data_IF_967624071590
#
_entry.id   IF_967624071590
#
_cell.length_a   1.000
_cell.length_b   1.000
_cell.length_c   1.000
_cell.angle_alpha   90.00
_cell.angle_beta   90.00
_cell.angle_gamma   90.00
#
_symmetry.space_group_name_H-M   'P 1'
#
loop_
_entity.id
_entity.type
_entity.pdbx_description
1 polymer ?
#
# COMPACT_ATOMS: atom_id res chain seq x y z
N UNK A 1 26.59 -51.98 36.36
CA UNK A 1 25.93 -52.42 35.63
C UNK A 1 25.51 -51.56 34.86
N UNK A 2 25.52 -50.59 35.01
CA UNK A 2 23.77 -49.29 34.74
C UNK A 2 25.13 -48.59 33.20
N UNK A 3 26.67 -48.53 33.48
CA UNK A 3 27.21 -47.83 32.56
C UNK A 3 27.88 -48.40 31.66
N UNK A 4 28.31 -49.25 31.52
CA UNK A 4 28.43 -50.17 30.21
C UNK A 4 27.29 -50.31 29.17
N UNK A 5 26.18 -49.94 29.59
CA UNK A 5 24.98 -50.42 28.10
C UNK A 5 24.72 -48.84 28.28
N UNK A 6 25.25 -47.56 28.29
CA UNK A 6 25.07 -46.43 27.45
C UNK A 6 26.33 -46.13 26.39
N UNK A 7 27.22 -46.37 26.50
CA UNK A 7 28.83 -46.66 25.45
C UNK A 7 28.13 -47.53 24.74
N UNK A 8 27.51 -48.40 24.52
CA UNK A 8 26.58 -49.26 23.09
C UNK A 8 26.07 -48.99 22.04
N UNK A 9 25.02 -47.54 22.84
CA UNK A 9 24.16 -46.68 21.71
C UNK A 9 25.16 -46.13 20.87
N UNK A 10 26.32 -45.65 20.88
CA UNK A 10 26.98 -45.08 19.70
C UNK A 10 27.76 -45.52 18.71
N UNK A 11 27.88 -47.22 18.85
CA UNK A 11 28.76 -48.04 18.47
C UNK A 11 27.63 -48.34 17.24
N UNK A 12 26.38 -48.68 17.12
CA UNK A 12 25.48 -48.88 15.88
C UNK A 12 25.01 -47.77 15.27
N UNK A 13 25.79 -46.30 15.31
CA UNK A 13 25.21 -45.41 14.55
C UNK A 13 26.14 -45.08 13.17
N UNK A 14 27.62 -45.91 13.18
CA UNK A 14 28.34 -46.10 11.83
C UNK A 14 27.98 -47.08 10.93
N UNK A 15 27.10 -48.30 10.96
CA UNK A 15 26.57 -49.00 10.53
C UNK A 15 25.30 -48.63 9.35
N UNK A 16 24.81 -47.34 9.82
CA UNK A 16 23.57 -46.84 8.40
C UNK A 16 23.69 -45.91 8.07
N UNK A 17 24.40 -45.93 6.71
CA UNK A 17 24.63 -45.23 5.89
C UNK A 17 23.65 -44.07 5.77
N UNK A 18 23.12 -43.11 6.89
CA UNK A 18 22.58 -41.87 6.74
C UNK A 18 23.96 -40.58 6.57
N UNK A 19 24.44 -40.58 5.50
CA UNK A 19 24.82 -39.92 4.41
C UNK A 19 24.01 -38.40 5.24
N UNK A 20 24.63 -37.45 5.42
CA UNK A 20 25.00 -36.31 4.82
C UNK A 20 24.50 -34.35 4.78
N UNK A 21 23.46 -34.77 5.89
CA UNK A 21 22.76 -33.14 6.12
C UNK A 21 23.38 -32.96 7.37
N UNK A 22 24.26 -32.85 7.87
CA UNK A 22 25.04 -31.86 9.14
C UNK A 22 25.21 -29.95 8.24
N UNK A 23 23.82 -29.75 8.46
CA UNK A 23 23.50 -28.37 7.91
C UNK A 23 24.66 -27.43 8.39
N UNK A 24 25.51 -27.53 7.22
CA UNK A 24 26.55 -26.34 7.00
C UNK A 24 25.74 -24.98 7.26
N UNK A 25 25.43 -24.19 8.23
CA UNK A 25 24.42 -23.18 8.10
C UNK A 25 25.72 -21.92 7.72
N UNK A 26 25.23 -21.93 6.01
CA UNK A 26 25.94 -20.64 5.44
C UNK A 26 25.10 -19.49 5.86
N UNK A 27 26.27 -18.58 6.91
CA UNK A 27 25.78 -17.49 7.27
C UNK A 27 26.59 -16.56 5.81
N UNK A 28 26.19 -16.70 4.91
CA UNK A 28 26.20 -16.01 3.55
C UNK A 28 25.03 -14.83 4.21
N UNK A 29 24.77 -13.61 3.00
CA UNK A 29 24.27 -12.86 2.25
C UNK A 29 23.09 -14.18 1.95
N UNK A 30 21.84 -14.33 2.93
CA UNK A 30 20.67 -15.27 2.18
C UNK A 30 20.43 -15.32 0.90
N UNK A 31 20.33 -16.11 0.21
CA UNK A 31 19.80 -16.53 -1.32
C UNK A 31 18.17 -16.54 -0.68
N UNK A 32 17.41 -16.53 -1.96
CA UNK A 32 16.34 -17.04 -2.41
C UNK A 32 15.85 -18.42 -1.99
N UNK A 33 16.81 -19.18 -2.35
CA UNK A 33 16.73 -19.91 -2.45
C UNK A 33 16.80 -20.75 -0.69
N UNK A 34 17.93 -19.96 -0.03
CA UNK A 34 18.34 -20.41 1.32
C UNK A 34 17.08 -19.97 2.14
N UNK A 35 16.22 -19.29 1.66
CA UNK A 35 14.98 -19.01 2.87
C UNK A 35 13.65 -19.76 2.35
N UNK A 36 14.10 -20.17 0.98
CA UNK A 36 12.95 -21.49 0.88
C UNK A 36 13.33 -22.71 1.48
N UNK A 37 14.69 -22.62 1.86
CA UNK A 37 15.16 -23.86 1.74
C UNK A 37 15.90 -25.26 0.81
N UNK A 38 15.85 -24.37 -0.36
CA UNK A 38 15.86 -25.24 -1.57
C UNK A 38 16.79 -25.58 -2.09
N UNK A 39 17.30 -26.06 -3.04
CA UNK A 39 18.50 -26.58 -3.23
C UNK A 39 18.51 -25.48 -4.80
N UNK A 40 19.62 -24.83 -5.63
CA UNK A 40 19.83 -23.94 -6.69
C UNK A 40 19.26 -24.77 -7.91
N UNK A 41 19.22 -25.89 -8.08
CA UNK A 41 18.60 -27.02 -8.82
C UNK A 41 17.44 -27.56 -8.87
N UNK A 42 16.76 -27.21 -7.45
CA UNK A 42 15.11 -27.92 -7.59
C UNK A 42 14.39 -27.27 -8.11
N UNK A 43 13.30 -28.47 -8.62
CA UNK A 43 12.18 -28.30 -9.38
C UNK A 43 11.39 -27.13 -8.73
N UNK A 44 10.83 -26.67 -10.13
CA UNK A 44 9.37 -25.79 -9.48
C UNK A 44 8.25 -26.33 -8.79
N UNK A 45 8.13 -27.39 -8.98
CA UNK A 45 7.27 -28.35 -7.85
C UNK A 45 7.85 -28.29 -6.33
N UNK A 46 9.19 -28.47 -6.14
CA UNK A 46 9.86 -28.53 -5.13
C UNK A 46 9.86 -27.04 -4.45
N UNK A 47 9.85 -26.05 -5.36
CA UNK A 47 9.48 -24.52 -5.05
C UNK A 47 8.37 -24.24 -4.50
N UNK A 48 7.26 -24.74 -4.78
CA UNK A 48 5.84 -24.29 -4.98
C UNK A 48 5.47 -25.11 -3.10
N UNK A 49 6.36 -26.80 -2.74
CA UNK A 49 6.17 -27.29 -1.70
C UNK A 49 6.38 -27.15 -0.67
N UNK A 50 7.68 -26.21 -0.85
CA UNK A 50 8.24 -25.73 0.10
C UNK A 50 7.81 -24.56 0.64
N UNK A 51 7.30 -23.74 -0.15
CA UNK A 51 6.63 -22.38 -0.23
C UNK A 51 5.24 -22.68 0.71
N UNK A 52 4.54 -23.44 0.17
CA UNK A 52 3.41 -24.57 0.85
C UNK A 52 3.16 -24.37 2.79
N UNK A 53 4.68 -25.58 2.90
CA UNK A 53 5.16 -25.91 3.93
C UNK A 53 5.30 -24.94 5.23
N UNK A 54 6.01 -23.97 4.48
CA UNK A 54 6.95 -22.56 5.40
C UNK A 54 5.31 -21.44 5.42
N UNK A 55 4.47 -21.46 4.14
CA UNK A 55 3.14 -20.55 4.35
C UNK A 55 2.37 -20.90 5.44
N UNK A 56 2.35 -22.19 5.48
CA UNK A 56 0.97 -23.04 6.55
C UNK A 56 2.01 -22.56 8.17
N UNK A 57 3.02 -22.50 8.25
CA UNK A 57 4.21 -22.65 9.56
C UNK A 57 3.94 -21.09 9.89
N UNK A 58 4.26 -20.44 8.88
CA UNK A 58 4.18 -18.73 9.23
C UNK A 58 3.26 -18.02 9.08
N UNK A 59 1.96 -18.82 8.88
CA UNK A 59 0.51 -17.65 8.58
C UNK A 59 0.22 -16.83 9.93
N UNK A 60 0.13 -15.91 9.68
CA UNK A 60 -0.51 -14.69 10.80
C UNK A 60 -1.70 -15.33 11.29
N UNK A 61 -2.70 -16.08 10.93
CA UNK A 61 -3.66 -16.87 11.78
C UNK A 61 -3.09 -17.13 12.82
N UNK A 62 -2.12 -18.37 12.78
CA UNK A 62 -1.35 -19.24 14.11
C UNK A 62 -0.67 -18.32 14.89
N UNK A 63 -0.21 -17.48 14.12
CA UNK A 63 1.22 -16.91 15.24
C UNK A 63 1.14 -15.14 15.17
N UNK A 64 -0.36 -14.71 15.87
CA UNK A 64 -0.66 -13.60 15.68
C UNK A 64 -0.03 -12.63 16.90
N UNK A 65 1.10 -13.07 17.24
CA UNK A 65 1.81 -12.30 18.22
C UNK A 65 3.17 -11.56 17.86
N UNK A 66 3.50 -12.71 17.06
CA UNK A 66 5.40 -12.74 16.71
C UNK A 66 5.09 -11.66 15.03
N UNK A 67 5.63 -10.70 15.64
CA UNK A 67 6.57 -9.51 14.37
C UNK A 67 7.35 -10.18 13.48
N UNK A 68 8.61 -11.08 14.26
CA UNK A 68 9.23 -11.61 13.53
C UNK A 68 8.96 -12.49 12.83
N UNK A 69 7.56 -13.63 13.10
CA UNK A 69 6.86 -14.57 12.08
C UNK A 69 6.43 -13.64 10.65
N UNK A 70 5.84 -12.69 10.90
CA UNK A 70 5.24 -11.43 10.04
C UNK A 70 6.53 -11.67 9.07
N UNK A 71 7.85 -11.08 9.59
CA UNK A 71 8.97 -10.55 8.34
C UNK A 71 9.90 -11.71 7.42
N UNK A 72 9.36 -12.74 8.64
CA UNK A 72 10.12 -13.75 7.28
C UNK A 72 8.85 -14.69 6.72
N UNK A 73 7.50 -14.59 6.75
CA UNK A 73 6.43 -15.02 5.90
C UNK A 73 6.74 -13.97 4.54
N UNK A 74 6.40 -12.41 4.95
CA UNK A 74 6.96 -11.73 3.94
C UNK A 74 7.94 -11.80 2.78
N UNK A 75 9.86 -12.31 3.13
CA UNK A 75 10.83 -13.03 3.13
C UNK A 75 9.92 -14.18 1.93
N UNK A 76 9.63 -15.53 2.56
CA UNK A 76 9.58 -16.50 2.25
C UNK A 76 8.16 -16.28 0.81
N UNK A 77 7.60 -15.01 0.66
CA UNK A 77 6.51 -14.83 -0.17
C UNK A 77 7.38 -14.26 -1.49
N UNK A 78 8.48 -13.15 -1.11
CA UNK A 78 9.12 -12.54 -2.01
C UNK A 78 10.08 -13.50 -2.82
N UNK A 79 10.74 -14.44 -1.76
CA UNK A 79 11.53 -15.28 -2.63
C UNK A 79 10.73 -16.14 -3.30
N UNK A 80 9.31 -16.71 -3.11
CA UNK A 80 8.62 -17.49 -4.43
C UNK A 80 7.97 -16.46 -5.24
N UNK A 81 7.56 -15.34 -5.29
CA UNK A 81 7.10 -14.56 -6.47
C UNK A 81 8.28 -14.33 -7.45
N UNK A 82 10.09 -14.63 -7.29
CA UNK A 82 10.79 -14.61 -8.10
C UNK A 82 11.31 -16.10 -8.64
N UNK A 83 11.30 -16.95 -7.46
CA UNK A 83 11.60 -18.42 -7.98
C UNK A 83 10.51 -19.13 -8.48
N UNK A 84 9.24 -18.70 -8.88
CA UNK A 84 8.34 -19.71 -9.26
C UNK A 84 7.83 -19.16 -10.75
N UNK A 85 8.33 -18.03 -11.20
CA UNK A 85 8.59 -17.75 -12.87
C UNK A 85 9.82 -17.80 -13.60
N UNK A 86 9.81 -19.09 -14.55
CA UNK A 86 11.24 -18.95 -14.95
C UNK A 86 12.18 -17.77 -15.66
N UNK A 87 11.48 -16.95 -16.16
CA UNK A 87 12.01 -15.84 -16.75
C UNK A 87 12.93 -15.01 -15.67
N UNK A 88 11.62 -14.97 -14.00
CA UNK A 88 12.48 -14.46 -13.46
C UNK A 88 13.51 -14.94 -12.48
N UNK A 89 13.10 -15.86 -12.44
CA UNK A 89 14.20 -17.05 -11.67
C UNK A 89 15.61 -16.59 -12.27
N UNK A 90 15.26 -16.36 -13.67
CA UNK A 90 16.50 -16.54 -14.49
C UNK A 90 17.68 -15.37 -14.70
N UNK A 91 17.00 -14.50 -14.64
CA UNK A 91 17.31 -12.90 -14.01
C UNK A 91 17.82 -12.92 -12.84
N UNK A 92 17.35 -13.46 -11.64
CA UNK A 92 17.66 -13.75 -10.64
C UNK A 92 19.32 -14.46 -10.54
N UNK A 93 19.13 -15.60 -11.55
CA UNK A 93 20.53 -16.25 -11.56
C UNK A 93 21.45 -15.48 -11.50
N UNK A 94 21.16 -14.99 -13.26
CA UNK A 94 22.02 -13.66 -13.85
C UNK A 94 22.54 -12.86 -12.90
N UNK A 95 21.94 -12.07 -12.20
CA UNK A 95 22.39 -11.16 -11.35
C UNK A 95 23.30 -11.84 -10.01
N UNK A 96 23.06 -12.84 -9.49
CA UNK A 96 23.64 -13.76 -8.63
C UNK A 96 25.04 -13.99 -8.98
N UNK A 97 25.30 -14.77 -10.10
CA UNK A 97 26.45 -14.97 -11.04
C UNK A 97 27.00 -13.28 -10.90
N UNK A 98 26.54 -12.63 -11.72
CA UNK A 98 27.61 -11.58 -11.32
C UNK A 98 28.09 -10.86 -10.44
N UNK A 99 27.86 -10.83 -8.91
CA UNK A 99 27.23 -10.65 -7.89
C UNK A 99 28.82 -11.44 -7.47
N UNK A 100 28.62 -12.86 -7.90
CA UNK A 100 29.95 -13.60 -7.47
C UNK A 100 31.45 -13.07 -8.60
N UNK A 101 30.87 -13.12 -9.61
CA UNK A 101 32.03 -12.03 -10.45
C UNK A 101 32.57 -11.14 -10.09
N UNK A 102 31.72 -10.37 -9.64
CA UNK A 102 32.46 -8.86 -8.81
C UNK A 102 32.95 -9.08 -7.66
N UNK A 103 32.53 -9.85 -6.83
CA UNK A 103 33.21 -10.49 -5.18
C UNK A 103 34.75 -11.10 -5.77
N UNK A 104 34.53 -12.08 -6.65
CA UNK A 104 35.93 -12.66 -6.64
C UNK A 104 36.74 -11.66 -7.60
N UNK A 105 36.65 -10.73 -8.50
CA UNK A 105 37.89 -9.97 -9.04
C UNK A 105 37.93 -8.87 -7.83
N UNK A 106 36.92 -8.42 -6.82
CA UNK A 106 37.63 -7.49 -5.69
C UNK A 106 38.61 -8.00 -4.67
N UNK A 107 38.07 -9.52 -4.54
CA UNK A 107 38.95 -10.45 -3.71
C UNK A 107 39.96 -10.53 -4.70
N UNK A 108 40.52 -10.87 -5.28
CA UNK A 108 41.72 -10.57 -6.28
C UNK A 108 42.39 -9.09 -6.31
N UNK A 109 41.86 -7.56 -6.60
CA UNK A 109 42.43 -6.81 -6.26
C UNK A 109 42.76 -6.53 -4.94
N UNK A 110 42.32 -6.58 -4.28
CA UNK A 110 42.49 -6.55 -2.73
C UNK A 110 44.13 -7.36 -2.45
N UNK A 111 43.73 -8.44 -3.12
CA UNK A 111 45.09 -9.30 -3.23
C UNK A 111 45.97 -8.78 -4.08
N UNK A 112 46.17 -8.50 -4.98
CA UNK A 112 47.15 -7.68 -5.67
C UNK A 112 47.71 -6.38 -5.09
N UNK A 113 46.69 -5.58 -4.19
CA UNK A 113 47.26 -4.44 -3.05
C UNK A 113 48.18 -4.74 -2.14
N UNK A 114 47.52 -6.35 -1.44
CA UNK A 114 48.22 -6.49 -0.53
C UNK A 114 49.87 -6.64 -0.97
N UNK A 115 49.97 -7.25 -1.93
CA UNK A 115 51.50 -8.04 -2.21
C UNK A 115 52.20 -6.51 -3.24
N UNK A 116 51.88 -5.77 -3.28
CA UNK A 116 52.68 -3.85 -3.20
C UNK A 116 52.80 -3.28 -2.13
N UNK A 117 53.81 -3.69 -1.30
CA UNK A 117 53.91 -3.22 0.16
C UNK A 117 53.63 -1.57 0.32
N UNK A 118 52.87 -0.90 0.68
CA UNK A 118 52.51 0.03 1.34
C UNK A 118 52.70 1.19 0.36
N UNK A 119 52.13 1.36 -0.85
CA UNK A 119 52.14 2.39 -1.42
C UNK A 119 50.80 2.47 -2.31
N UNK A 120 49.75 3.05 -1.97
CA UNK A 120 48.91 2.74 -2.81
C UNK A 120 48.74 4.38 -3.09
N UNK A 121 48.55 4.94 -4.38
CA UNK A 121 48.57 6.15 -4.82
C UNK A 121 47.03 6.89 -3.96
N UNK A 122 47.31 8.08 -3.36
CA UNK A 122 46.26 8.80 -3.03
C UNK A 122 44.87 9.59 -3.93
N UNK A 123 44.75 8.88 -4.91
CA UNK A 123 43.80 9.29 -5.97
C UNK A 123 43.20 8.38 -6.24
N UNK A 124 42.24 7.17 -5.55
CA UNK A 124 41.10 6.71 -5.18
C UNK A 124 39.84 6.55 -4.15
N UNK A 125 38.68 7.10 -4.52
CA UNK A 125 37.46 7.17 -3.86
C UNK A 125 37.42 6.05 -2.65
N UNK A 126 38.21 5.34 -2.06
CA UNK A 126 37.89 4.09 -0.85
C UNK A 126 38.26 4.45 0.25
N UNK A 127 38.06 5.77 1.15
CA UNK A 127 37.81 5.34 2.68
C UNK A 127 36.41 5.57 3.35
N UNK A 128 36.00 3.92 3.11
CA UNK A 128 35.45 3.35 3.85
C UNK A 128 35.49 1.94 4.03
N UNK A 129 36.80 1.54 3.48
CA UNK A 129 36.93 0.00 3.91
C UNK A 129 36.98 -0.72 4.97
N UNK A 130 36.75 0.16 6.05
CA UNK A 130 37.22 -0.54 7.53
C UNK A 130 36.26 -0.65 8.04
N UNK A 131 35.20 -0.27 8.81
CA UNK A 131 34.26 -0.40 9.44
C UNK A 131 32.75 -0.12 9.06
N UNK A 132 32.23 -1.62 8.52
CA UNK A 132 30.56 -1.18 8.54
C UNK A 132 30.08 -2.94 8.28
N UNK A 133 30.85 -4.23 8.36
CA UNK A 133 30.53 -5.61 8.15
C UNK A 133 30.12 -6.56 9.13
N UNK A 134 29.94 -6.10 10.52
CA UNK A 134 30.00 -7.16 11.55
C UNK A 134 28.17 -6.85 12.06
N UNK A 135 27.33 -6.18 12.16
CA UNK A 135 26.62 -5.65 12.93
C UNK A 135 24.64 -5.46 11.98
N UNK A 136 25.35 -4.35 11.47
CA UNK A 136 24.25 -3.40 10.91
C UNK A 136 23.82 -3.56 9.55
N UNK A 137 24.29 -4.79 8.62
CA UNK A 137 24.49 -5.16 7.46
C UNK A 137 23.76 -5.78 6.99
N UNK A 138 22.50 -6.79 7.93
CA UNK A 138 21.99 -7.67 7.91
C UNK A 138 20.09 -7.34 6.97
N UNK A 139 20.36 -6.25 7.94
CA UNK A 139 18.85 -5.69 7.85
C UNK A 139 18.55 -4.57 6.48
N UNK A 140 19.94 -4.11 5.84
CA UNK A 140 19.85 -2.74 5.11
C UNK A 140 19.50 -3.28 3.79
N UNK A 141 20.14 -4.82 3.11
CA UNK A 141 19.84 -5.30 2.01
C UNK A 141 18.15 -5.70 1.75
N UNK A 142 17.42 -6.20 2.95
CA UNK A 142 15.97 -6.20 2.57
C UNK A 142 15.26 -5.08 2.40
N UNK A 143 15.81 -3.88 3.48
CA UNK A 143 15.02 -2.86 3.47
C UNK A 143 14.98 -2.16 2.14
N UNK A 144 16.30 -2.34 1.33
CA UNK A 144 16.23 -1.83 -0.23
C UNK A 144 15.54 -2.52 -1.14
N UNK A 145 15.48 -3.91 -0.86
CA UNK A 145 15.03 -4.65 -2.07
C UNK A 145 13.23 -4.33 -2.28
N UNK A 146 13.15 -3.09 -1.12
CA UNK A 146 11.01 -2.89 -1.08
C UNK A 146 11.36 -1.32 -2.13
N UNK A 147 12.76 -1.35 -2.98
CA UNK A 147 12.39 -0.11 -4.07
C UNK A 147 12.87 -0.85 -5.41
N UNK A 148 13.07 -2.03 -5.46
CA UNK A 148 13.33 -2.85 -6.96
C UNK A 148 12.37 -2.24 -7.84
N UNK A 149 12.72 -2.00 -9.41
CA UNK A 149 12.10 -0.85 -10.33
C UNK A 149 11.10 -2.31 -11.18
N UNK A 150 11.42 -3.75 -10.49
CA UNK A 150 10.49 -4.82 -11.24
C UNK A 150 8.98 -5.34 -10.66
N UNK A 151 8.59 -4.34 -9.56
CA UNK A 151 7.60 -4.50 -9.24
C UNK A 151 6.83 -2.64 -8.91
N UNK A 152 6.70 -1.92 -9.57
CA UNK A 152 6.12 -1.12 -9.63
C UNK A 152 5.04 -1.60 -11.15
N UNK A 153 3.89 -0.96 -11.11
CA UNK A 153 3.00 -1.14 -12.10
C UNK A 153 2.07 -2.30 -11.76
N UNK A 154 1.18 -2.75 -10.83
CA UNK A 154 0.05 -1.96 -10.80
C UNK A 154 -0.50 -1.05 -10.15
N UNK A 155 -1.18 0.42 -9.45
CA UNK A 155 -1.66 1.20 -8.53
C UNK A 155 -0.79 1.11 -7.29
N UNK A 156 0.37 1.74 -7.32
CA UNK A 156 1.11 2.18 -6.05
C UNK A 156 0.59 3.25 -5.42
N UNK A 157 -0.67 3.56 -4.62
CA UNK A 157 -0.23 4.12 -3.14
C UNK A 157 -0.98 2.65 -1.93
N UNK A 158 0.61 2.30 -1.59
CA UNK A 158 0.72 2.03 -0.09
C UNK A 158 0.34 2.80 1.31
N UNK A 159 -0.71 3.22 0.88
CA UNK A 159 -1.34 4.38 2.11
C UNK A 159 -1.47 2.73 3.41
N UNK A 160 -1.32 3.68 4.84
CA UNK A 160 -1.04 2.30 5.84
C UNK A 160 -2.78 2.62 6.12
N UNK A 161 -3.79 1.48 6.37
CA UNK A 161 -4.87 1.58 6.42
C UNK A 161 -5.69 2.43 7.00
N UNK A 162 -4.74 3.31 7.83
CA UNK A 162 -5.25 4.52 8.59
C UNK A 162 -5.60 5.80 8.12
N UNK A 163 -4.48 5.52 6.69
CA UNK A 163 -4.51 6.96 6.16
C UNK A 163 -5.78 7.18 4.90
N UNK A 164 -5.93 5.69 4.62
CA UNK A 164 -7.09 5.76 3.69
C UNK A 164 -8.39 5.59 4.66
N UNK A 165 -8.80 5.48 5.52
CA UNK A 165 -9.82 5.48 6.14
C UNK A 165 -9.87 7.24 6.39
N UNK A 166 -8.93 7.56 6.91
CA UNK A 166 -8.81 9.38 7.00
C UNK A 166 -8.71 9.59 5.86
N UNK A 167 -8.85 9.73 4.56
CA UNK A 167 -9.10 9.99 3.69
C UNK A 167 -10.83 9.68 3.12
N UNK A 168 -11.26 8.90 2.97
CA UNK A 168 -12.71 8.50 3.38
C UNK A 168 -13.21 9.16 4.03
N UNK A 169 -13.02 9.37 4.86
CA UNK A 169 -13.39 10.14 6.05
C UNK A 169 -13.78 11.79 6.16
N UNK A 170 -12.88 12.28 5.84
CA UNK A 170 -12.45 13.67 5.41
C UNK A 170 -13.56 14.23 3.71
N UNK A 171 -13.39 13.11 2.75
CA UNK A 171 -14.21 13.18 1.84
C UNK A 171 -15.55 13.03 2.01
N UNK A 172 -16.05 12.11 3.15
CA UNK A 172 -17.45 11.95 3.46
C UNK A 172 -17.82 13.22 4.20
N UNK A 173 -16.97 13.77 5.10
CA UNK A 173 -17.36 15.33 5.70
C UNK A 173 -17.50 16.50 4.71
N UNK A 174 -16.40 16.20 4.07
CA UNK A 174 -16.54 17.25 2.92
C UNK A 174 -17.89 17.21 1.88
N UNK A 175 -18.18 16.33 1.36
CA UNK A 175 -19.49 16.02 0.46
C UNK A 175 -20.65 16.38 1.27
N UNK A 176 -20.45 15.73 2.48
CA UNK A 176 -21.41 16.45 3.89
C UNK A 176 -22.14 18.09 3.63
N UNK A 177 -20.78 18.71 3.78
CA UNK A 177 -20.73 20.15 4.25
C UNK A 177 -20.91 20.43 2.42
N UNK A 178 -20.65 19.95 1.53
CA UNK A 178 -20.77 20.53 0.07
C UNK A 178 -22.84 20.61 -0.16
N UNK A 179 -23.52 19.49 0.20
CA UNK A 179 -24.80 18.98 0.42
C UNK A 179 -25.70 20.09 1.20
N UNK A 180 -25.01 20.79 2.36
CA UNK A 180 -25.80 20.86 3.64
C UNK A 180 -25.57 22.47 3.55
N UNK A 181 -24.76 23.45 2.63
CA UNK A 181 -24.50 24.73 2.13
C UNK A 181 -25.19 24.50 0.91
N UNK A 182 -25.20 23.44 -0.34
CA UNK A 182 -26.58 23.38 -1.26
C UNK A 182 -27.71 23.77 -0.82
N UNK A 183 -28.23 23.43 0.13
CA UNK A 183 -29.66 23.26 0.75
C UNK A 183 -30.01 24.31 1.48
N UNK A 184 -28.44 24.78 1.78
CA UNK A 184 -29.06 26.22 2.79
C UNK A 184 -29.23 27.31 2.14
N UNK A 185 -28.28 27.53 0.88
CA UNK A 185 -28.55 28.40 -0.04
C UNK A 185 -29.84 27.98 -1.29
N UNK A 186 -30.09 27.57 -1.13
CA UNK A 186 -31.15 26.56 -1.87
C UNK A 186 -32.24 27.25 -1.34
N UNK A 187 -32.94 27.19 0.01
CA UNK A 187 -33.75 27.54 0.77
C UNK A 187 -33.67 29.37 1.03
N UNK A 188 -32.65 29.54 1.07
CA UNK A 188 -32.19 31.00 1.18
C UNK A 188 -32.81 31.18 0.01
N UNK A 189 -32.68 30.96 -1.32
CA UNK A 189 -32.69 31.87 -2.83
C UNK A 189 -34.18 31.17 -2.96
N UNK A 190 -34.78 30.81 -2.92
CA UNK A 190 -36.29 30.17 -2.50
C UNK A 190 -37.46 31.13 -1.73
N UNK A 191 -36.67 31.49 -0.84
CA UNK A 191 -37.00 32.25 0.64
C UNK A 191 -37.99 33.85 -0.46
N UNK A 192 -37.02 33.88 -0.88
CA UNK A 192 -36.50 35.40 -1.93
C UNK A 192 -38.06 35.38 -2.68
N UNK A 193 -38.00 34.22 -3.50
CA UNK A 193 -38.93 33.86 -4.47
C UNK A 193 -40.46 33.90 -3.86
N UNK A 194 -40.32 33.36 -3.09
CA UNK A 194 -41.97 33.44 -1.98
C UNK A 194 -42.43 34.38 -2.07
N UNK A 195 -41.79 35.37 -1.10
CA UNK A 195 -41.39 36.95 -0.61
C UNK A 195 -42.90 37.47 -2.01
N UNK A 196 -41.94 37.32 -3.23
CA UNK A 196 -42.15 38.49 -4.23
C UNK A 196 -43.34 38.02 -4.59
N UNK A 197 -43.53 36.58 -4.82
CA UNK A 197 -44.97 36.63 -5.50
C UNK A 197 -45.99 36.60 -4.70
N UNK A 198 -45.66 36.40 -3.34
CA UNK A 198 -46.82 36.86 -1.99
C UNK A 198 -47.34 38.43 -2.36
N UNK A 199 -45.94 39.03 -2.88
CA UNK A 199 -46.64 41.00 -3.27
C UNK A 199 -47.22 41.09 -4.35
N UNK A 200 -46.82 40.16 -5.23
CA UNK A 200 -47.49 39.97 -6.80
C UNK A 200 -48.93 39.78 -6.33
N UNK A 201 -49.45 38.67 -5.48
CA UNK A 201 -50.64 38.42 -5.14
C UNK A 201 -51.57 39.34 -4.99
N UNK A 202 -50.81 39.96 -3.38
CA UNK A 202 -51.61 41.13 -2.84
C UNK A 202 -51.83 42.41 -3.46
N UNK A 203 -51.03 42.98 -4.30
CA UNK A 203 -51.08 43.74 -5.14
C UNK A 203 -51.84 43.58 -7.23
N UNK A 204 -52.15 42.33 -7.09
CA UNK A 204 -53.52 42.06 -8.15
C UNK A 204 -55.31 42.17 -7.43
N UNK A 205 -54.44 41.66 -5.88
CA UNK A 205 -56.04 41.73 -5.01
C UNK A 205 -56.37 43.25 -4.84
N UNK A 206 -55.89 44.34 -4.63
CA UNK A 206 -56.09 45.73 -4.55
C UNK A 206 -56.49 46.07 -6.12
N UNK A 207 -55.60 45.67 -6.90
CA UNK A 207 -56.17 46.22 -8.39
C UNK A 207 -57.72 46.19 -8.32
N UNK A 208 -58.00 44.79 -8.30
CA UNK A 208 -58.91 43.94 -8.35
C UNK A 208 -60.51 45.20 -7.74
N UNK A 209 -59.91 45.16 -6.78
CA UNK A 209 -60.72 46.04 -5.68
C UNK A 209 -61.04 47.33 -6.26
N UNK A 210 -60.35 48.25 -7.02
CA UNK A 210 -60.21 49.14 -7.16
C UNK A 210 -61.07 49.08 -8.46
N UNK A 211 -61.03 48.62 -9.49
CA UNK A 211 -61.73 47.88 -10.38
C UNK A 211 -62.92 47.95 -9.88
N UNK A 212 -63.30 47.01 -9.48
CA UNK A 212 -65.00 46.80 -8.73
C UNK A 212 -65.63 48.04 -8.29
N UNK A 213 -64.59 48.80 -7.43
CA UNK A 213 -65.26 50.23 -6.99
C UNK A 213 -65.39 51.52 -7.95
N UNK A 214 -65.06 51.22 -8.98
CA UNK A 214 -64.55 52.32 -10.16
C UNK A 214 -66.45 52.01 -11.06
N UNK A 215 -66.57 50.90 -11.32
CA UNK A 215 -67.63 50.06 -12.16
C UNK A 215 -68.62 50.41 -11.36
N UNK A 216 -68.83 50.50 -9.81
CA UNK A 216 -70.11 50.51 -8.52
C UNK A 216 -70.31 52.16 -8.75
N UNK A 217 -69.12 52.94 -8.72
CA UNK A 217 -69.44 54.61 -8.56
C UNK A 217 -70.03 55.02 -10.06
N UNK A 218 -69.38 54.49 -10.96
CA UNK A 218 -69.86 54.63 -12.17
C UNK A 218 -71.14 54.67 -12.90
N UNK A 219 -71.74 52.88 -11.56
CA UNK A 219 -73.06 52.93 -11.96
C UNK A 219 -74.04 53.87 -12.02
N UNK A 220 -73.68 54.23 -10.14
CA UNK A 220 -74.25 55.21 -9.21
C UNK A 220 -74.14 56.91 -10.07
N UNK A 221 -73.33 56.95 -10.75
CA UNK A 221 -73.83 58.38 -11.40
C UNK A 221 -74.49 58.00 -12.48
N UNK A 222 -74.14 57.29 -13.71
CA UNK A 222 -75.23 56.87 -14.73
C UNK A 222 -77.01 57.04 -14.38
N UNK A 223 -76.96 56.89 -12.57
CA UNK A 223 -78.74 56.76 -12.47
C UNK A 223 -79.01 58.32 -11.99
N UNK A 224 -77.80 58.85 -11.47
CA UNK A 224 -78.27 59.87 -11.50
C UNK A 224 -78.31 60.76 -12.51
N UNK A 225 -77.24 61.08 -13.76
CA UNK A 225 -77.86 61.94 -14.94
C UNK A 225 -79.24 61.46 -15.35
N UNK A 226 -79.52 60.11 -15.71
CA UNK A 226 -80.77 59.69 -16.09
C UNK A 226 -82.30 59.94 -15.18
N UNK A 227 -81.81 60.78 -13.68
CA UNK A 227 -82.69 61.26 -13.06
C UNK A 227 -82.85 62.34 -13.16
N UNK A 228 -81.92 63.21 -13.61
CA UNK A 228 -82.31 64.76 -14.01
C UNK A 228 -83.01 65.04 -15.95
N UNK A 229 -82.88 63.91 -16.40
CA UNK A 229 -83.03 63.81 -17.47
C UNK A 229 -84.76 63.46 -17.71
N UNK A 230 -85.48 63.11 -17.00
CA UNK A 230 -86.47 63.15 -16.95
C UNK A 230 -87.32 64.09 -16.05
N UNK A 231 -87.38 65.09 -15.50
CA UNK A 231 -87.48 66.55 -14.73
C UNK A 231 -87.24 67.34 -15.82
N UNK A 232 -87.05 67.54 -16.34
CA UNK A 232 -87.49 68.81 -17.72
C UNK A 232 -88.01 68.31 -18.34
#
# INVERSE_FOLDING_TARGET
MAVVLKLCRCLNALKTGQIGWCLRKSYGTRSYYDILGVHKEAAADEIKDAFIKLSKQLHPDMNKADSKTHDKFVQVNEAYSVLSKPLLRRSYDKTLAEQFLREKQMRQNIQNYAYCGGRAPVTQPFHHAKVMHDELYQDLRWNRVRSHPIYRDVLGIRMKGTTITVIISLGLILCGIILFLSAYWYAKFNGSKTSEKSKRLMANDTLSKEEKKDVVEGSCWKKIIEKDEKQG
#
